data_IF_269715814855
#
_entry.id   IF_269715814855
#
_cell.length_a   1.000
_cell.length_b   1.000
_cell.length_c   1.000
_cell.angle_alpha   90.00
_cell.angle_beta   90.00
_cell.angle_gamma   90.00
#
_symmetry.space_group_name_H-M   'P 1'
#
loop_
_entity.id
_entity.type
_entity.pdbx_description
1 polymer ?
#
# COMPACT_ATOMS: atom_id res chain seq x y z
N UNK A 1 4.23 17.07 -21.29
CA UNK A 1 3.21 17.77 -20.42
C UNK A 1 1.58 16.71 -20.20
N UNK A 2 1.65 16.13 -19.41
CA UNK A 2 0.31 15.14 -18.68
C UNK A 2 -1.18 16.19 -19.20
N UNK A 3 -2.09 15.91 -20.26
CA UNK A 3 -3.56 16.49 -20.63
C UNK A 3 -4.51 15.25 -20.20
N UNK A 4 -4.75 15.66 -18.46
CA UNK A 4 -5.93 15.07 -17.48
C UNK A 4 -6.59 15.68 -18.26
N UNK A 5 -7.04 16.53 -18.67
CA UNK A 5 -8.50 17.17 -18.88
C UNK A 5 -8.80 16.80 -19.72
N UNK A 6 -8.45 15.13 -20.65
CA UNK A 6 -9.07 14.88 -21.65
C UNK A 6 -9.98 13.78 -21.13
N UNK A 7 -9.93 13.58 -19.66
CA UNK A 7 -10.40 12.26 -18.92
C UNK A 7 -11.61 13.14 -18.28
N UNK A 8 -12.05 14.48 -18.62
CA UNK A 8 -13.87 15.04 -17.89
C UNK A 8 -14.46 14.44 -19.29
N UNK A 9 -14.26 14.03 -20.31
CA UNK A 9 -15.29 13.61 -21.06
C UNK A 9 -15.38 12.59 -20.80
N UNK A 10 -16.90 11.59 -21.30
CA UNK A 10 -17.53 10.56 -21.18
C UNK A 10 -16.90 9.80 -21.97
N UNK A 11 -16.68 10.25 -22.84
CA UNK A 11 -16.23 9.09 -24.40
C UNK A 11 -14.68 9.18 -23.98
N UNK A 12 -14.68 7.20 -23.76
CA UNK A 12 -12.96 6.82 -23.82
C UNK A 12 -12.52 6.44 -25.54
N UNK A 13 -12.36 7.75 -26.22
CA UNK A 13 -11.60 7.22 -27.76
C UNK A 13 -10.03 6.62 -26.97
N UNK A 14 -9.79 5.66 -26.88
CA UNK A 14 -9.04 5.06 -25.87
C UNK A 14 -7.57 4.27 -27.14
N UNK A 15 -7.81 4.62 -28.10
CA UNK A 15 -6.70 4.39 -29.01
C UNK A 15 -5.33 5.17 -28.95
N UNK A 16 -4.16 4.78 -28.52
CA UNK A 16 -3.21 5.18 -27.80
C UNK A 16 -2.74 6.07 -27.23
N UNK A 17 -3.93 6.38 -25.91
CA UNK A 17 -3.39 7.03 -24.80
C UNK A 17 -2.62 6.82 -23.29
N UNK A 18 -1.95 7.04 -22.99
CA UNK A 18 -1.71 6.84 -21.58
C UNK A 18 -2.31 6.79 -20.27
N UNK A 19 -2.08 5.20 -19.98
CA UNK A 19 -2.75 5.43 -18.26
C UNK A 19 -2.35 5.76 -17.09
N UNK A 20 -3.17 6.30 -16.11
CA UNK A 20 -2.91 6.90 -15.00
C UNK A 20 -3.43 6.42 -13.94
N UNK A 21 -2.04 6.26 -12.77
CA UNK A 21 -2.84 5.77 -11.52
C UNK A 21 -2.71 7.66 -10.74
N UNK A 22 -3.41 7.69 -9.51
CA UNK A 22 -3.24 9.09 -8.98
C UNK A 22 -3.51 8.59 -7.50
N UNK A 23 -2.25 8.29 -6.88
CA UNK A 23 -2.20 8.33 -5.43
C UNK A 23 -2.95 8.99 -4.81
N UNK A 24 -3.78 9.33 -3.57
CA UNK A 24 -3.94 10.30 -2.80
C UNK A 24 -4.14 10.16 -1.25
N UNK A 25 -3.43 11.01 -0.54
CA UNK A 25 -2.68 10.63 0.89
C UNK A 25 -3.47 10.62 1.65
N UNK A 26 -3.66 9.11 2.72
CA UNK A 26 -4.69 9.22 3.99
C UNK A 26 -3.86 8.64 5.27
N UNK A 27 -4.04 9.16 6.36
CA UNK A 27 -3.83 8.93 7.28
C UNK A 27 -2.35 9.65 7.63
N UNK A 28 -1.82 8.96 8.42
CA UNK A 28 -0.11 9.24 8.87
C UNK A 28 1.69 8.90 7.54
N UNK A 29 2.83 9.17 7.98
CA UNK A 29 3.43 9.44 7.14
C UNK A 29 3.75 7.66 6.67
N UNK A 30 3.43 7.17 7.64
CA UNK A 30 4.40 5.59 7.79
C UNK A 30 3.49 4.98 6.76
N UNK A 31 1.52 5.21 7.27
CA UNK A 31 0.85 4.75 6.16
C UNK A 31 1.08 4.66 4.77
N UNK A 32 1.39 6.45 4.61
CA UNK A 32 1.43 6.73 3.06
C UNK A 32 2.70 6.06 2.33
N UNK A 33 3.67 5.70 3.07
CA UNK A 33 4.62 5.25 2.52
C UNK A 33 4.70 3.83 2.11
N UNK A 34 4.25 3.25 2.83
CA UNK A 34 3.67 1.64 2.58
C UNK A 34 2.54 1.87 1.29
N UNK A 35 1.89 2.74 1.27
CA UNK A 35 0.71 2.34 0.67
C UNK A 35 0.95 3.12 -1.23
N UNK A 36 2.21 4.35 -0.89
CA UNK A 36 2.92 4.66 -1.90
C UNK A 36 3.28 3.64 -2.50
N UNK A 37 4.19 2.86 -1.79
CA UNK A 37 5.24 1.54 -2.75
C UNK A 37 4.28 0.68 -3.14
N UNK A 38 3.35 0.23 -2.16
CA UNK A 38 1.70 -0.93 -2.62
C UNK A 38 1.36 -0.06 -4.31
N UNK A 39 1.00 0.67 -4.25
CA UNK A 39 0.33 1.68 -5.57
C UNK A 39 1.54 1.52 -6.95
N UNK A 40 2.49 1.79 -6.16
CA UNK A 40 3.74 2.17 -7.55
C UNK A 40 4.05 0.59 -8.14
N UNK A 41 4.09 -0.26 -7.32
CA UNK A 41 3.64 -1.56 -7.83
C UNK A 41 2.89 -2.00 -8.74
N UNK A 42 1.49 -1.67 -8.19
CA UNK A 42 0.02 -1.61 -8.93
C UNK A 42 -0.03 -1.31 -9.94
N UNK A 43 1.12 0.16 -10.22
CA UNK A 43 1.34 1.03 -11.36
C UNK A 43 1.85 0.31 -12.65
N UNK A 44 3.29 -0.41 -12.09
CA UNK A 44 3.80 -1.28 -12.94
C UNK A 44 3.15 -2.52 -13.47
N UNK A 45 2.07 -3.71 -12.26
CA UNK A 45 1.55 -4.59 -13.00
C UNK A 45 0.28 -4.06 -13.91
N UNK A 46 0.10 -2.74 -14.31
CA UNK A 46 -0.95 -2.53 -14.63
C UNK A 46 -0.26 -1.53 -15.91
N UNK A 47 0.88 -1.63 -16.36
CA UNK A 47 1.04 -0.28 -17.58
C UNK A 47 0.62 1.00 -16.68
N UNK A 48 1.01 1.40 -15.71
CA UNK A 48 0.01 2.93 -16.00
C UNK A 48 1.43 4.05 -15.30
N UNK A 49 1.35 5.03 -15.43
CA UNK A 49 2.36 6.63 -14.61
C UNK A 49 1.90 6.79 -13.72
N UNK A 50 2.09 6.17 -12.44
CA UNK A 50 2.11 6.90 -10.96
C UNK A 50 2.08 8.13 -10.64
N UNK A 51 1.61 9.32 -10.42
CA UNK A 51 0.97 10.73 -9.95
C UNK A 51 0.39 10.51 -8.41
N UNK A 52 1.41 11.21 -7.82
CA UNK A 52 1.34 11.22 -6.20
C UNK A 52 0.90 12.57 -5.84
N UNK A 53 -0.56 12.65 -5.03
CA UNK A 53 -0.81 13.87 -4.38
C UNK A 53 -0.13 14.30 -3.06
N UNK A 54 1.19 14.88 -3.30
CA UNK A 54 1.78 15.78 -1.77
C UNK A 54 0.77 16.74 -1.36
N UNK A 55 0.25 16.82 -0.22
CA UNK A 55 -0.35 17.24 1.10
C UNK A 55 0.86 18.32 1.50
N UNK A 56 0.91 19.55 2.07
CA UNK A 56 1.51 20.26 2.74
C UNK A 56 2.63 19.80 3.14
N UNK A 57 2.29 18.87 4.03
CA UNK A 57 3.41 18.19 5.02
C UNK A 57 3.85 17.38 4.73
N UNK A 58 3.88 16.87 3.42
CA UNK A 58 4.86 16.35 2.42
C UNK A 58 5.34 16.38 1.52
N UNK A 59 5.58 17.93 1.69
CA UNK A 59 6.16 18.96 0.54
C UNK A 59 7.85 18.91 1.37
N UNK A 60 8.93 18.48 0.19
CA UNK A 60 10.15 18.46 0.58
C UNK A 60 10.21 17.67 1.28
N UNK A 61 9.98 16.71 2.02
CA UNK A 61 10.30 15.38 2.67
C UNK A 61 11.46 14.60 1.29
N UNK A 62 10.89 13.94 0.03
CA UNK A 62 11.67 13.29 -0.26
C UNK A 62 11.92 13.70 -1.49
N UNK A 63 12.95 13.57 -2.55
CA UNK A 63 13.49 13.49 -4.08
C UNK A 63 12.65 13.00 -4.94
N UNK A 64 12.40 13.66 -6.32
CA UNK A 64 12.17 13.07 -7.39
C UNK A 64 12.86 11.48 -7.95
N UNK A 65 11.81 10.57 -7.54
CA UNK A 65 12.53 9.26 -8.05
C UNK A 65 12.52 8.48 -9.30
N UNK A 66 12.42 9.62 -10.49
CA UNK A 66 12.12 9.20 -11.63
C UNK A 66 12.94 10.11 -12.60
N UNK A 67 14.03 9.64 -13.14
CA UNK A 67 15.29 10.66 -13.89
C UNK A 67 14.10 11.80 -14.99
N UNK A 68 14.60 12.84 -15.08
CA UNK A 68 13.95 13.80 -15.81
C UNK A 68 12.53 13.58 -15.79
N UNK A 69 11.92 13.48 -14.91
CA UNK A 69 10.01 13.22 -14.77
C UNK A 69 9.79 14.05 -13.21
N UNK A 70 8.53 14.32 -12.93
CA UNK A 70 7.94 14.34 -11.87
C UNK A 70 6.68 13.51 -11.72
N UNK A 71 7.17 12.81 -10.34
CA UNK A 71 5.16 11.59 -9.77
C UNK A 71 4.60 12.99 -9.11
N UNK A 72 4.81 13.98 -8.82
CA UNK A 72 3.72 15.03 -8.15
C UNK A 72 2.77 15.48 -9.25
N UNK A 73 1.59 15.10 -8.35
CA UNK A 73 0.41 15.68 -8.83
C UNK A 73 0.08 16.80 -9.63
N UNK A 74 0.08 17.83 -10.69
CA UNK A 74 0.12 18.61 -10.93
C UNK A 74 -1.15 19.73 -10.64
N UNK A 75 -1.05 20.91 -9.90
CA UNK A 75 -2.24 21.46 -9.37
C UNK A 75 -3.29 21.98 -9.78
N UNK A 76 -3.22 21.97 -11.45
CA UNK A 76 -4.40 22.05 -11.90
C UNK A 76 -5.31 20.80 -12.71
N UNK A 77 -4.90 19.88 -11.35
CA UNK A 77 -5.24 18.41 -11.87
C UNK A 77 -7.35 18.27 -11.53
N UNK A 78 -7.61 18.04 -12.51
CA UNK A 78 -9.80 18.19 -13.31
C UNK A 78 -10.30 17.49 -11.85
N UNK A 79 -9.60 16.89 -11.15
CA UNK A 79 -10.53 16.03 -10.27
C UNK A 79 -10.10 16.37 -8.64
N UNK A 80 -9.79 17.35 -8.53
CA UNK A 80 -9.17 17.49 -6.74
C UNK A 80 -10.36 17.75 -5.77
N UNK A 81 -11.49 17.54 -6.15
CA UNK A 81 -13.02 17.30 -5.62
C UNK A 81 -12.68 15.53 -5.79
N UNK A 82 -12.27 14.52 -5.41
CA UNK A 82 -12.28 13.11 -5.16
C UNK A 82 -14.03 13.05 -5.05
N UNK A 83 -14.51 14.04 -4.24
CA UNK A 83 -16.16 13.13 -4.03
C UNK A 83 -17.17 13.01 -5.17
N UNK A 84 -16.74 13.93 -6.41
CA UNK A 84 -17.21 13.95 -7.53
C UNK A 84 -17.04 12.70 -8.15
N UNK A 85 -16.14 11.86 -7.86
CA UNK A 85 -16.23 10.16 -9.10
C UNK A 85 -16.64 9.19 -8.57
N UNK A 86 -16.74 8.49 -9.52
CA UNK A 86 -17.31 7.07 -9.32
C UNK A 86 -16.52 6.48 -8.49
N UNK A 87 -17.49 5.66 -7.78
CA UNK A 87 -16.36 4.93 -6.67
C UNK A 87 -16.79 3.55 -7.52
N UNK A 88 -15.78 2.82 -7.49
CA UNK A 88 -15.56 1.33 -7.95
C UNK A 88 -16.86 0.17 -7.19
N UNK A 89 -16.82 0.44 -5.44
CA UNK A 89 -17.47 -0.66 -5.00
C UNK A 89 -18.95 0.14 -5.69
N UNK A 90 -19.48 1.42 -6.13
CA UNK A 90 -20.85 1.61 -5.87
C UNK A 90 -21.28 1.42 -7.50
N UNK A 91 -19.83 1.44 -8.30
CA UNK A 91 -20.48 0.85 -9.86
C UNK A 91 -21.06 -0.63 -9.43
N UNK A 92 -19.85 -1.28 -8.86
CA UNK A 92 -20.47 -2.83 -8.98
C UNK A 92 -21.78 -3.19 -8.50
N UNK A 93 -22.36 -2.25 -7.53
CA UNK A 93 -23.33 -2.62 -6.65
C UNK A 93 -24.64 -1.88 -7.77
N UNK A 94 -24.63 -1.52 -8.57
CA UNK A 94 -25.13 -0.96 -9.87
C UNK A 94 -25.45 -2.05 -10.85
N UNK A 95 -24.43 -2.84 -11.01
CA UNK A 95 -23.94 -3.93 -11.99
C UNK A 95 -25.16 -4.50 -12.09
N UNK A 96 -25.11 -5.04 -9.89
CA UNK A 96 -25.75 -6.60 -9.30
C UNK A 96 -27.12 -5.90 -10.00
N UNK A 97 -27.63 -4.96 -9.75
CA UNK A 97 -28.73 -4.85 -9.37
C UNK A 97 -29.48 -4.55 -10.82
N UNK A 98 -28.93 -4.21 -12.54
CA UNK A 98 -29.14 -4.00 -13.57
C UNK A 98 -29.00 -4.74 -14.53
N UNK A 99 -29.37 -6.00 -14.65
CA UNK A 99 -29.06 -7.42 -15.28
C UNK A 99 -29.06 -7.66 -17.10
N UNK A 100 -28.98 -6.16 -17.59
CA UNK A 100 -29.55 -6.13 -18.59
C UNK A 100 -28.74 -5.12 -19.56
N UNK A 101 -27.94 -3.78 -19.12
CA UNK A 101 -27.33 -2.83 -19.88
C UNK A 101 -25.81 -3.08 -20.01
N UNK A 102 -25.40 -3.39 -21.03
CA UNK A 102 -23.73 -3.35 -20.71
C UNK A 102 -23.17 -2.35 -20.29
N UNK A 103 -22.14 -2.75 -19.30
CA UNK A 103 -21.18 -1.45 -18.20
C UNK A 103 -20.89 -0.70 -19.40
N UNK A 104 -21.08 0.33 -19.26
CA UNK A 104 -20.52 1.82 -19.78
C UNK A 104 -19.32 2.07 -18.89
N UNK A 105 -18.17 1.60 -18.78
CA UNK A 105 -17.18 2.19 -18.26
C UNK A 105 -16.74 3.83 -17.93
N UNK A 106 -16.18 3.80 -17.18
CA UNK A 106 -16.08 5.90 -17.18
C UNK A 106 -14.59 5.75 -17.46
N UNK A 107 -14.24 7.06 -18.28
CA UNK A 107 -12.95 7.44 -18.36
C UNK A 107 -12.09 7.49 -16.66
N UNK A 108 -12.45 7.48 -15.86
CA UNK A 108 -12.42 7.83 -14.22
C UNK A 108 -13.29 7.01 -13.23
N UNK A 109 -12.14 6.35 -12.71
CA UNK A 109 -13.03 5.55 -11.12
C UNK A 109 -12.00 5.94 -10.16
N UNK A 110 -12.72 6.12 -8.96
CA UNK A 110 -11.84 5.94 -7.45
C UNK A 110 -12.21 4.85 -6.86
N UNK A 111 -10.92 4.38 -6.19
CA UNK A 111 -11.44 2.71 -5.22
C UNK A 111 -10.83 3.06 -4.42
N UNK A 112 -11.22 2.72 -3.08
CA UNK A 112 -11.16 3.01 -1.68
C UNK A 112 -10.63 1.95 -1.32
N UNK A 113 -9.14 1.88 -1.12
CA UNK A 113 -8.50 0.88 0.03
C UNK A 113 -8.19 1.03 1.43
N UNK A 114 -8.80 1.55 2.07
CA UNK A 114 -8.80 2.06 3.13
C UNK A 114 -9.73 1.58 4.66
N UNK A 115 -8.80 2.14 6.05
CA UNK A 115 -9.38 1.17 7.17
C UNK A 115 -10.70 1.25 7.46
N UNK A 116 -11.27 2.04 6.84
CA UNK A 116 -12.83 2.53 7.65
C UNK A 116 -14.21 1.46 6.78
N UNK A 117 -13.63 0.97 5.42
CA UNK A 117 -14.75 0.00 4.89
C UNK A 117 -14.86 -1.09 5.37
N UNK A 118 -15.73 -1.58 6.95
CA UNK A 118 -15.63 -2.88 7.11
C UNK A 118 -16.82 -3.58 6.59
N UNK A 119 -17.17 -2.94 5.53
CA UNK A 119 -18.87 -3.34 4.80
C UNK A 119 -19.02 -3.92 3.51
N UNK A 120 -17.41 -3.50 2.30
CA UNK A 120 -17.42 -3.78 1.63
C UNK A 120 -16.14 -4.80 1.01
N UNK A 121 -16.83 -5.76 0.17
CA UNK A 121 -16.23 -7.00 -0.25
C UNK A 121 -15.06 -6.83 -1.49
N UNK A 122 -13.74 -6.97 -0.55
CA UNK A 122 -12.82 -6.35 -1.13
C UNK A 122 -12.16 -6.87 -2.37
N UNK A 123 -12.93 -7.27 -3.29
CA UNK A 123 -12.91 -8.00 -4.68
C UNK A 123 -11.94 -7.11 -5.44
N UNK A 124 -11.06 -6.24 -4.94
CA UNK A 124 -10.18 -5.47 -5.85
C UNK A 124 -8.99 -6.83 -6.46
N UNK A 125 -8.90 -7.94 -5.34
CA UNK A 125 -7.43 -8.58 -5.84
C UNK A 125 -8.40 -9.92 -6.47
N UNK A 126 -9.31 -9.58 -6.92
CA UNK A 126 -9.57 -10.66 -8.34
C UNK A 126 -10.16 -10.11 -9.47
N UNK A 127 -9.36 -11.66 -10.40
CA UNK A 127 -8.69 -11.32 -12.09
C UNK A 127 -9.92 -10.45 -12.75
N UNK A 128 -11.42 -11.00 -12.34
CA UNK A 128 -12.27 -10.32 -13.10
C UNK A 128 -12.81 -8.54 -12.90
N UNK A 129 -12.24 -8.40 -11.59
CA UNK A 129 -12.22 -6.92 -11.62
C UNK A 129 -11.03 -5.77 -12.07
N UNK A 130 -9.72 -6.56 -11.60
CA UNK A 130 -8.84 -6.18 -12.14
C UNK A 130 -8.82 -5.87 -13.99
N UNK A 131 -9.53 -6.80 -14.74
CA UNK A 131 -9.80 -6.39 -16.23
C UNK A 131 -10.41 -5.65 -16.04
N UNK A 132 -11.42 -5.57 -15.81
CA UNK A 132 -12.22 -3.72 -15.46
C UNK A 132 -11.66 -3.09 -15.39
N UNK A 133 -11.15 -2.94 -14.26
CA UNK A 133 -9.90 -1.61 -13.90
C UNK A 133 -9.18 -1.49 -14.95
N UNK A 134 -8.41 -2.54 -15.52
CA UNK A 134 -7.49 -2.45 -16.96
C UNK A 134 -8.11 -1.36 -17.83
N UNK A 135 -9.18 -1.47 -17.96
CA UNK A 135 -9.74 -1.07 -19.28
C UNK A 135 -10.28 1.02 -18.84
N UNK A 136 -10.00 1.27 -17.58
CA UNK A 136 -10.25 2.56 -17.03
C UNK A 136 -8.65 3.54 -17.43
N UNK A 137 -9.24 4.32 -17.95
CA UNK A 137 -7.45 5.28 -18.21
C UNK A 137 -7.24 5.99 -16.78
N UNK A 138 -7.89 6.32 -16.06
CA UNK A 138 -7.65 7.24 -15.16
C UNK A 138 -7.81 6.16 -13.51
N UNK A 139 -6.77 5.77 -12.94
CA UNK A 139 -7.81 5.33 -11.64
C UNK A 139 -6.99 6.44 -10.65
N UNK A 140 -7.94 6.53 -9.45
CA UNK A 140 -7.77 7.31 -8.34
C UNK A 140 -7.92 6.88 -6.86
N UNK A 141 -6.67 6.37 -6.29
CA UNK A 141 -7.09 5.05 -5.80
C UNK A 141 -6.49 6.48 -4.18
N UNK A 142 -7.90 6.04 -3.10
CA UNK A 142 -6.91 6.33 -1.71
C UNK A 142 -6.79 5.24 -0.51
N UNK A 143 -5.68 4.78 -0.49
CA UNK A 143 -5.32 4.12 0.80
C UNK A 143 -3.99 4.42 1.72
N UNK A 144 -4.69 3.72 3.04
CA UNK A 144 -3.75 3.73 3.89
C UNK A 144 -2.59 2.20 4.54
N UNK A 145 -2.93 1.47 3.74
CA UNK A 145 -3.01 -0.12 3.58
C UNK A 145 -1.44 -0.24 2.61
N UNK A 146 -0.81 -1.52 3.36
CA UNK A 146 0.41 -2.29 2.58
C UNK A 146 -0.42 -3.03 1.58
N UNK A 147 -0.95 -2.96 0.77
CA UNK A 147 -1.97 -4.13 0.04
C UNK A 147 -0.93 -4.72 -1.08
N UNK A 148 0.74 -4.62 -0.72
CA UNK A 148 1.00 -5.45 -1.68
C UNK A 148 0.39 -6.98 -1.77
N UNK A 149 0.12 -7.73 -0.34
CA UNK A 149 0.06 -9.26 -0.08
C UNK A 149 -1.08 -9.29 -0.80
N UNK A 150 -1.76 -8.49 -1.11
CA UNK A 150 -3.13 -8.64 -1.79
C UNK A 150 -2.77 -8.53 -3.41
N UNK A 151 -1.75 -8.32 -4.05
CA UNK A 151 -1.23 -8.19 -5.35
C UNK A 151 -0.94 -9.44 -5.73
N UNK A 152 -0.40 -10.31 -4.87
CA UNK A 152 -0.07 -11.53 -4.98
C UNK A 152 -1.35 -12.59 -4.90
N UNK A 153 -2.55 -12.09 -4.66
CA UNK A 153 -3.12 -12.88 -4.74
C UNK A 153 -4.15 -12.87 -6.13
N UNK A 154 -3.48 -11.83 -6.82
CA UNK A 154 -4.40 -11.81 -8.25
C UNK A 154 -3.18 -12.59 -8.96
N UNK A 155 -4.08 -14.05 -9.58
CA UNK A 155 -3.66 -14.44 -10.62
C UNK A 155 -3.14 -14.27 -12.06
N UNK A 156 -3.80 -13.48 -12.47
CA UNK A 156 -2.98 -12.95 -13.84
C UNK A 156 -1.31 -11.80 -13.09
N UNK A 157 -1.14 -11.19 -12.00
CA UNK A 157 0.11 -10.84 -11.98
C UNK A 157 0.67 -11.84 -11.19
N UNK A 158 0.56 -13.19 -10.91
CA UNK A 158 1.79 -14.09 -10.00
C UNK A 158 2.84 -14.40 -11.19
N UNK A 159 2.90 -14.18 -12.59
CA UNK A 159 3.93 -14.42 -13.25
C UNK A 159 5.05 -12.98 -13.06
N UNK A 160 4.79 -11.97 -13.72
CA UNK A 160 5.48 -10.91 -13.69
C UNK A 160 6.13 -10.69 -12.07
N UNK A 161 4.96 -10.87 -11.04
CA UNK A 161 5.50 -10.35 -9.69
C UNK A 161 6.94 -11.79 -9.38
N UNK A 162 6.35 -12.82 -9.75
CA UNK A 162 7.50 -13.72 -9.45
C UNK A 162 8.63 -13.50 -10.17
N UNK A 163 8.49 -13.10 -11.04
CA UNK A 163 9.95 -12.64 -12.09
C UNK A 163 10.70 -11.46 -11.63
N UNK A 164 9.61 -10.29 -10.95
CA UNK A 164 10.33 -9.19 -10.27
C UNK A 164 10.71 -9.36 -8.77
N UNK A 165 10.30 -10.54 -7.99
CA UNK A 165 10.69 -10.64 -6.99
C UNK A 165 10.82 -12.27 -6.90
N UNK A 166 11.83 -12.62 -6.98
CA UNK A 166 12.08 -14.39 -6.36
C UNK A 166 12.23 -14.42 -5.04
N UNK A 167 12.51 -13.51 -4.33
CA UNK A 167 12.08 -13.54 -3.05
C UNK A 167 11.44 -12.35 -2.55
N UNK A 168 10.06 -12.69 -2.37
CA UNK A 168 8.73 -13.10 -1.70
C UNK A 168 8.71 -11.66 -0.89
N UNK A 169 9.89 -11.54 0.30
CA UNK A 169 9.76 -11.07 1.58
C UNK A 169 10.61 -9.96 1.08
N UNK A 170 11.00 -9.18 0.10
CA UNK A 170 12.10 -8.09 -0.20
C UNK A 170 11.23 -7.07 -0.96
N UNK A 171 9.99 -6.87 -1.46
CA UNK A 171 9.19 -6.24 -2.03
C UNK A 171 9.39 -4.91 -1.95
N UNK A 172 8.97 -4.61 -0.06
CA UNK A 172 9.02 -2.94 0.37
C UNK A 172 10.45 -3.36 0.29
N UNK A 173 11.22 -3.74 0.65
CA UNK A 173 12.87 -3.51 0.80
C UNK A 173 13.07 -2.72 -0.99
N UNK A 174 12.92 -3.39 -1.62
CA UNK A 174 13.51 -2.79 -2.93
C UNK A 174 12.38 -1.68 -3.47
N UNK A 175 11.59 -1.50 -3.90
CA UNK A 175 10.29 -0.04 -3.52
C UNK A 175 10.44 0.75 -3.15
N UNK A 176 10.81 0.83 -1.55
CA UNK A 176 11.28 1.50 -0.37
C UNK A 176 12.23 2.15 -0.78
N UNK A 177 13.42 1.28 -1.32
CA UNK A 177 14.52 2.21 -1.34
C UNK A 177 14.61 2.97 -2.37
N UNK A 178 14.14 2.59 -3.65
CA UNK A 178 13.85 3.04 -4.78
C UNK A 178 12.84 4.16 -4.97
N UNK A 179 12.26 4.61 -4.31
CA UNK A 179 11.20 5.69 -4.17
C UNK A 179 11.60 6.68 -2.90
N UNK A 180 11.74 5.93 -2.09
CA UNK A 180 11.68 7.25 -0.75
C UNK A 180 13.18 7.98 -0.58
N UNK A 181 14.36 8.64 -1.07
CA UNK A 181 15.10 9.21 -1.19
C UNK A 181 14.48 10.27 -0.12
N UNK A 182 15.00 10.61 0.75
CA UNK A 182 14.79 11.73 1.91
C UNK A 182 15.57 12.81 1.11
N UNK A 183 14.97 14.42 0.92
CA UNK A 183 15.50 15.57 0.57
C UNK A 183 16.90 15.93 1.44
N UNK A 184 17.45 17.23 1.05
CA UNK A 184 18.15 17.82 1.71
C UNK A 184 18.10 18.12 3.21
N UNK A 185 16.79 18.50 3.43
CA UNK A 185 16.42 19.22 4.54
C UNK A 185 16.26 17.86 5.62
N UNK A 186 15.26 17.20 4.95
CA UNK A 186 15.62 15.76 5.60
C UNK A 186 17.22 15.21 6.34
N UNK A 187 17.77 14.75 5.09
CA UNK A 187 18.85 13.57 5.40
C UNK A 187 20.15 14.47 5.78
N UNK A 188 20.03 16.31 5.60
CA UNK A 188 21.31 17.12 6.90
C UNK A 188 20.37 16.23 8.10
N UNK A 189 20.17 16.75 8.80
CA UNK A 189 19.90 16.22 10.16
C UNK A 189 20.04 14.57 10.50
N UNK A 190 19.53 13.95 9.91
CA UNK A 190 20.20 12.33 10.07
C UNK A 190 21.43 12.11 10.02
N UNK A 191 21.88 12.50 9.06
CA UNK A 191 23.85 12.93 8.76
C UNK A 191 24.11 12.86 9.92
N UNK A 192 23.72 14.71 10.86
CA UNK A 192 24.11 15.05 11.41
C UNK A 192 24.14 14.23 12.84
N UNK A 193 22.99 13.85 13.10
CA UNK A 193 22.80 12.57 14.16
C UNK A 193 23.54 11.47 14.19
N UNK A 194 23.55 10.75 13.21
CA UNK A 194 24.31 9.77 12.85
C UNK A 194 25.92 9.90 13.04
N UNK A 195 26.44 10.99 12.89
CA UNK A 195 27.91 11.53 13.13
C UNK A 195 28.16 12.04 14.55
N UNK A 196 27.35 12.57 15.11
CA UNK A 196 27.75 12.53 16.36
C UNK A 196 27.21 11.45 17.50
N UNK A 197 26.58 10.99 17.15
CA UNK A 197 25.80 9.23 18.85
C UNK A 197 26.29 8.56 17.89
N UNK A 198 26.19 7.89 16.99
CA UNK A 198 26.33 6.39 16.11
C UNK A 198 27.05 6.10 15.55
N UNK A 199 27.94 6.92 14.69
CA UNK A 199 28.64 6.46 14.01
C UNK A 199 30.50 5.99 14.56
N UNK A 200 30.26 5.92 15.69
CA UNK A 200 31.77 5.23 16.15
C UNK A 200 31.42 3.99 17.24
N UNK A 201 30.32 3.75 17.33
CA UNK A 201 29.70 2.37 18.01
C UNK A 201 30.06 1.64 17.08
N UNK A 202 30.49 0.33 17.99
CA UNK A 202 30.74 -0.92 17.03
C UNK A 202 29.33 -1.55 16.51
N UNK A 203 28.26 -1.59 17.40
CA UNK A 203 27.60 -2.35 17.01
C UNK A 203 25.83 -1.02 17.78
N UNK A 204 24.83 -1.03 16.55
CA UNK A 204 23.99 -0.34 16.87
C UNK A 204 22.73 -0.70 16.96
N UNK A 205 21.62 -0.47 17.95
CA UNK A 205 20.80 -0.98 18.29
C UNK A 205 19.58 -0.44 18.19
N UNK A 206 18.77 -0.28 17.29
CA UNK A 206 17.11 -0.02 17.17
C UNK A 206 16.06 -0.02 17.68
N UNK A 207 15.79 1.04 18.77
CA UNK A 207 14.30 0.48 19.32
C UNK A 207 13.33 0.99 19.10
N UNK A 208 12.25 0.96 18.56
CA UNK A 208 11.61 1.88 17.64
C UNK A 208 10.05 1.55 18.87
N UNK A 209 9.63 2.87 19.80
CA UNK A 209 8.64 2.48 20.60
C UNK A 209 7.30 2.94 20.36
N UNK A 210 6.09 2.89 20.01
CA UNK A 210 5.29 2.80 19.53
C UNK A 210 3.51 2.29 20.63
N UNK A 211 3.08 3.52 21.24
CA UNK A 211 2.16 3.27 21.94
C UNK A 211 0.85 3.57 21.40
N UNK A 212 -0.29 2.95 21.39
CA UNK A 212 -1.43 2.84 20.54
C UNK A 212 -2.62 3.63 21.46
N UNK A 213 -2.77 3.43 22.47
CA UNK A 213 -3.53 3.76 23.90
C UNK A 213 -2.99 4.20 24.80
N UNK A 214 -2.37 5.19 25.03
CA UNK A 214 -1.66 5.84 26.10
C UNK A 214 -2.56 5.80 27.44
N UNK A 215 -3.64 6.37 27.52
CA UNK A 215 -4.52 6.89 28.46
C UNK A 215 -4.93 5.76 28.80
N UNK A 216 -5.27 4.37 27.96
CA UNK A 216 -5.90 2.84 28.68
C UNK A 216 -4.85 2.26 28.75
N UNK A 217 -3.85 2.26 28.54
CA UNK A 217 -2.75 0.82 29.15
C UNK A 217 -1.75 1.74 30.17
N UNK A 218 -1.78 0.97 31.46
CA UNK A 218 -1.08 1.36 32.46
C UNK A 218 0.50 1.32 31.85
N UNK A 219 1.04 0.94 31.13
CA UNK A 219 2.19 0.90 30.48
C UNK A 219 2.03 -0.02 28.82
N UNK A 220 2.73 0.83 28.42
CA UNK A 220 3.51 0.32 27.19
C UNK A 220 3.03 -0.70 26.03
N UNK A 221 2.60 -0.39 24.64
CA UNK A 221 2.60 -1.46 23.87
C UNK A 221 3.63 -0.72 22.31
N UNK A 222 3.92 -1.50 21.87
CA UNK A 222 5.37 -1.14 20.57
C UNK A 222 5.23 -2.15 19.62
N UNK A 223 5.06 -1.44 18.87
CA UNK A 223 5.21 -2.03 17.44
C UNK A 223 6.52 -1.18 16.64
N UNK A 224 7.05 -1.95 16.19
CA UNK A 224 8.31 -1.46 14.88
C UNK A 224 7.95 -1.65 13.57
N UNK A 225 8.17 -0.61 12.95
CA UNK A 225 8.40 -0.21 11.37
C UNK A 225 9.79 -0.84 10.79
N UNK A 226 9.88 -1.42 10.21
CA UNK A 226 11.46 -1.06 9.23
C UNK A 226 11.53 -0.70 8.27
N UNK A 227 12.20 0.19 8.25
CA UNK A 227 12.63 0.91 7.02
C UNK A 227 14.43 0.69 6.40
N UNK A 228 14.77 -0.38 6.97
CA UNK A 228 16.38 -0.70 7.09
C UNK A 228 16.50 -2.28 6.46
N UNK A 229 15.62 -3.01 6.43
CA UNK A 229 15.71 -4.43 5.49
C UNK A 229 15.94 -5.13 6.69
N UNK A 230 15.97 -4.91 8.31
CA UNK A 230 15.94 -5.88 9.12
C UNK A 230 14.75 -6.81 9.42
N UNK A 231 15.24 -7.96 9.79
CA UNK A 231 14.03 -8.68 10.07
C UNK A 231 14.11 -8.08 12.00
N UNK A 232 12.91 -7.50 12.46
CA UNK A 232 12.64 -6.66 13.66
C UNK A 232 12.46 -8.14 14.56
N UNK A 233 12.95 -7.59 16.10
CA UNK A 233 12.45 -8.46 16.95
C UNK A 233 10.68 -7.28 17.44
N UNK A 234 10.10 -7.68 17.59
CA UNK A 234 8.53 -7.16 17.30
C UNK A 234 8.27 -7.87 19.08
N UNK A 235 7.96 -6.59 19.99
CA UNK A 235 7.65 -6.44 21.42
C UNK A 235 5.88 -6.83 21.19
N UNK A 236 5.39 -7.60 22.08
CA UNK A 236 4.21 -8.36 21.76
C UNK A 236 3.68 -7.40 22.78
N UNK A 237 1.75 -6.92 22.58
CA UNK A 237 0.77 -6.23 22.56
C UNK A 237 1.04 -7.01 24.09
N UNK A 238 1.31 -6.27 25.30
CA UNK A 238 0.33 -6.39 26.58
C UNK A 238 -1.01 -6.64 27.07
N UNK A 239 -0.89 -7.56 27.53
CA UNK A 239 -2.76 -8.08 27.90
C UNK A 239 -2.96 -7.60 29.23
N UNK A 240 -3.64 -7.01 30.00
CA UNK A 240 -3.70 -6.71 31.23
C UNK A 240 -3.00 -6.41 31.86
N UNK A 241 -2.03 -5.83 31.46
CA UNK A 241 -0.46 -5.31 32.33
C UNK A 241 0.35 -6.79 32.76
N UNK A 242 0.46 -7.62 32.19
CA UNK A 242 1.27 -9.21 32.60
C UNK A 242 2.05 -8.69 31.32
N UNK A 243 3.52 -8.94 31.70
CA UNK A 243 4.54 -8.70 30.63
C UNK A 243 4.47 -10.11 30.13
N UNK A 244 4.57 -10.79 28.96
CA UNK A 244 4.00 -12.09 28.39
C UNK A 244 6.11 -12.57 28.73
N UNK A 245 6.00 -14.17 28.95
CA UNK A 245 7.10 -14.87 29.26
C UNK A 245 7.99 -14.94 28.27
N UNK A 246 7.94 -14.63 27.02
CA UNK A 246 8.49 -13.85 25.87
C UNK A 246 7.96 -12.19 25.46
N UNK A 247 8.81 -11.52 25.80
CA UNK A 247 8.11 -10.17 25.76
C UNK A 247 7.79 -9.94 24.30
N UNK A 248 9.11 -9.98 23.20
CA UNK A 248 9.66 -10.24 22.18
C UNK A 248 9.70 -11.27 21.06
N UNK A 249 9.09 -11.58 20.32
CA UNK A 249 8.99 -12.69 18.92
C UNK A 249 10.30 -11.74 17.60
N UNK A 250 11.09 -12.68 17.52
CA UNK A 250 11.61 -12.81 16.09
C UNK A 250 11.03 -12.86 14.82
N UNK A 251 10.70 -11.48 13.90
CA UNK A 251 10.00 -11.91 12.68
C UNK A 251 10.32 -12.21 11.51
N UNK A 252 9.62 -12.88 11.08
CA UNK A 252 9.73 -13.92 9.73
C UNK A 252 10.24 -13.34 8.32
N UNK A 253 10.08 -12.22 8.41
CA UNK A 253 10.11 -11.24 7.25
C UNK A 253 10.05 -9.72 7.61
N UNK A 254 11.09 -8.99 6.91
CA UNK A 254 11.15 -7.74 6.82
C UNK A 254 9.95 -6.74 5.83
N UNK A 255 8.90 -7.56 5.59
CA UNK A 255 7.62 -7.04 4.49
C UNK A 255 6.97 -6.50 5.62
N UNK A 256 6.24 -5.14 5.52
CA UNK A 256 5.12 -4.42 6.60
C UNK A 256 3.74 -5.69 5.99
N UNK A 257 3.33 -4.99 7.61
CA UNK A 257 2.15 -6.39 7.53
C UNK A 257 0.48 -5.45 6.63
N UNK A 258 0.44 -5.94 6.09
CA UNK A 258 -1.27 -5.92 5.58
C UNK A 258 -2.23 -6.09 6.20
N UNK A 259 -3.23 -4.78 7.23
CA UNK A 259 -3.80 -5.28 7.97
C UNK A 259 -5.40 -5.70 7.71
N UNK A 260 -5.56 -5.33 6.36
CA UNK A 260 -6.87 -5.54 5.65
C UNK A 260 -7.26 -5.99 4.72
N UNK A 261 -7.35 -7.97 5.02
CA UNK A 261 -7.48 -8.80 4.09
C UNK A 261 -8.79 -9.04 3.95
N UNK A 262 -8.92 -9.45 2.69
CA UNK A 262 -9.97 -10.06 2.26
C UNK A 262 -10.87 -10.78 3.41
N UNK A 263 -12.01 -10.56 3.13
CA UNK A 263 -13.15 -11.79 3.85
C UNK A 263 -13.79 -12.93 3.24
N UNK A 264 -13.87 -12.68 1.93
CA UNK A 264 -14.59 -13.21 0.99
C UNK A 264 -13.45 -13.95 -0.79
N UNK A 265 -13.45 -14.76 -1.21
CA UNK A 265 -12.71 -15.00 -1.43
C UNK A 265 -13.47 -14.18 -3.38
N UNK A 266 -12.68 -14.72 -4.52
CA UNK A 266 -13.04 -14.06 -5.81
C UNK A 266 -14.60 -14.70 -5.96
N UNK A 267 -15.02 -15.95 -5.38
CA UNK A 267 -16.58 -16.71 -5.67
C UNK A 267 -16.98 -16.31 -4.46
N UNK A 268 -17.08 -15.36 -3.62
CA UNK A 268 -18.01 -14.83 -2.32
C UNK A 268 -17.93 -15.85 -1.39
N UNK A 269 -17.31 -17.05 -1.51
CA UNK A 269 -17.02 -17.80 -0.08
C UNK A 269 -16.29 -16.83 0.90
N UNK A 270 -16.83 -17.61 2.34
CA UNK A 270 -15.75 -17.08 3.49
C UNK A 270 -14.14 -17.50 3.50
N UNK A 271 -12.89 -17.21 3.38
CA UNK A 271 -12.03 -17.11 3.79
C UNK A 271 -11.45 -17.32 5.49
N UNK A 272 -11.48 -18.55 5.52
CA UNK A 272 -10.95 -18.64 7.25
C UNK A 272 -9.61 -18.19 7.60
N UNK A 273 -8.82 -18.72 7.10
CA UNK A 273 -7.49 -18.54 7.01
C UNK A 273 -6.90 -18.04 6.08
N UNK A 274 -6.82 -16.58 5.80
CA UNK A 274 -6.12 -15.56 4.73
C UNK A 274 -3.87 -16.24 5.01
N UNK A 275 -4.32 -16.38 5.99
CA UNK A 275 -2.00 -16.35 6.17
C UNK A 275 -1.90 -17.96 5.92
N UNK A 276 -2.76 -18.59 5.89
CA UNK A 276 -2.30 -20.04 5.30
C UNK A 276 -3.17 -20.32 3.94
N UNK A 277 -3.39 -19.30 3.20
CA UNK A 277 -4.11 -20.45 2.02
C UNK A 277 -3.08 -20.08 0.88
N UNK A 278 -2.19 -18.58 0.88
CA UNK A 278 -0.70 -19.04 -0.07
C UNK A 278 0.48 -19.30 0.64
N UNK A 279 1.28 -20.38 -0.04
CA UNK A 279 2.51 -20.91 0.88
C UNK A 279 3.20 -19.44 1.07
N UNK A 280 3.11 -18.42 0.62
CA UNK A 280 4.33 -17.36 0.82
C UNK A 280 3.44 -16.08 1.72
N UNK A 281 2.26 -16.45 1.82
CA UNK A 281 1.68 -15.72 2.95
C UNK A 281 2.03 -16.21 4.22
N UNK A 282 2.29 -15.66 5.64
CA UNK A 282 1.95 -15.53 6.87
C UNK A 282 0.82 -14.75 7.72
N UNK A 283 0.46 -15.13 8.35
CA UNK A 283 -0.32 -13.86 9.89
C UNK A 283 0.76 -12.87 10.33
N UNK A 284 0.40 -11.67 10.27
CA UNK A 284 1.65 -10.69 11.18
C UNK A 284 1.48 -11.15 12.43
N UNK A 285 2.88 -11.33 12.83
CA UNK A 285 3.47 -11.38 14.24
C UNK A 285 3.17 -10.28 15.06
N UNK A 286 2.68 -8.91 14.57
CA UNK A 286 2.20 -7.80 15.43
C UNK A 286 1.06 -7.32 15.69
N UNK A 287 0.36 -7.66 14.26
CA UNK A 287 -1.09 -7.80 13.84
C UNK A 287 -1.74 -9.18 13.78
N UNK A 288 -2.44 -9.91 14.58
CA UNK A 288 -3.35 -11.14 13.98
C UNK A 288 -4.53 -11.44 12.95
N UNK A 289 -4.98 -10.34 12.81
CA UNK A 289 -5.77 -10.43 11.52
C UNK A 289 -5.10 -9.37 10.21
N UNK A 290 -4.01 -9.59 10.21
CA UNK A 290 -3.14 -9.39 9.08
C UNK A 290 -2.53 -10.36 8.57
N UNK A 291 -1.96 -9.92 6.89
CA UNK A 291 -1.01 -11.04 6.68
C UNK A 291 0.47 -9.82 5.66
N UNK A 292 1.34 -11.20 5.81
CA UNK A 292 2.38 -10.43 5.03
C UNK A 292 3.10 -11.50 4.39
N UNK A 293 3.91 -10.82 3.54
CA UNK A 293 4.38 -12.13 2.53
C UNK A 293 5.86 -12.48 3.39
N UNK A 294 6.34 -14.01 3.08
CA UNK A 294 7.26 -14.75 3.36
C UNK A 294 7.72 -15.24 1.98
N UNK A 295 9.12 -15.41 2.03
CA UNK A 295 9.78 -16.49 0.83
C UNK A 295 9.35 -17.72 0.76
N UNK A 296 9.20 -18.37 0.05
CA UNK A 296 8.28 -19.57 -0.35
C UNK A 296 9.15 -20.60 0.66
N UNK A 297 8.43 -21.78 1.75
CA UNK A 297 9.21 -22.31 2.45
C UNK A 297 9.25 -23.93 0.88
N UNK A 298 10.50 -23.92 0.58
CA UNK A 298 11.20 -24.83 -0.19
C UNK A 298 10.50 -26.19 0.95
#
# INVERSE_FOLDING_TARGET
MVKLKRFKSNKSDTTGSCKYIVWTAANGLGNRMVSMASIFLYAILTDRVLLVEFRDDMVGLFCEPFPNSSWILPKDFPFSDNRKVEIYESMLKKDKENTSKKLLLPSTIGVRLNMYQHEHEFFFSCDHNQHLLHKVPLLIITSDQYFVPALFMVPSFNQELNKMFPNKDTVFHHLGRYLFLPSNDVWGPIKRFYRAYLARADEKIGIQIRVFHPNLTRYETIMGQSLGGINPLVLKKLRDNDIPDSPCMQDFSMEPCFHITPKLDCMEKPIDHMGTMFPYMKKCVDYKRGVKLVNDIL
#
